data_IF_458099442666
#
_entry.id   IF_458099442666
#
_cell.length_a   1.000
_cell.length_b   1.000
_cell.length_c   1.000
_cell.angle_alpha   90.00
_cell.angle_beta   90.00
_cell.angle_gamma   90.00
#
_symmetry.space_group_name_H-M   'P 1'
#
loop_
_entity.id
_entity.type
_entity.pdbx_description
1 polymer ?
#
# COMPACT_ATOMS: atom_id res chain seq x y z
N UNK A 1 10.18 -24.90 8.29
CA UNK A 1 9.96 -24.05 7.07
C UNK A 1 9.22 -23.13 6.68
N UNK A 2 7.89 -23.44 7.18
CA UNK A 2 6.95 -22.46 6.91
C UNK A 2 7.06 -20.94 7.24
N UNK A 3 7.65 -20.88 8.53
CA UNK A 3 7.56 -20.00 8.89
C UNK A 3 8.56 -18.53 8.46
N UNK A 4 9.84 -19.39 7.66
CA UNK A 4 11.11 -18.64 7.06
C UNK A 4 10.37 -18.44 6.16
N UNK A 5 9.56 -19.26 4.68
CA UNK A 5 9.14 -19.20 3.81
C UNK A 5 8.70 -17.29 3.96
N UNK A 6 7.40 -17.32 5.26
CA UNK A 6 6.55 -15.86 5.30
C UNK A 6 7.60 -14.88 5.17
N UNK A 7 8.70 -15.10 6.33
CA UNK A 7 9.60 -13.68 6.67
C UNK A 7 10.30 -13.54 5.25
N UNK A 8 10.65 -14.28 4.46
CA UNK A 8 11.22 -14.10 3.04
C UNK A 8 10.26 -13.51 2.06
N UNK A 9 9.21 -13.95 2.39
CA UNK A 9 8.00 -13.45 1.19
C UNK A 9 8.03 -11.90 1.55
N UNK A 10 7.84 -11.58 2.89
CA UNK A 10 7.78 -9.97 3.24
C UNK A 10 8.75 -9.22 3.19
N UNK A 11 9.56 -9.57 3.33
CA UNK A 11 11.35 -8.99 3.03
C UNK A 11 11.07 -9.30 1.51
N UNK A 12 10.86 -10.21 0.41
CA UNK A 12 11.17 -9.96 -1.01
C UNK A 12 10.10 -8.53 -1.54
N UNK A 13 8.82 -8.87 -0.76
CA UNK A 13 7.83 -7.78 -1.06
C UNK A 13 8.29 -6.43 -0.55
N UNK A 14 9.31 -6.32 0.23
CA UNK A 14 9.58 -4.83 0.83
C UNK A 14 9.57 -3.54 -0.49
N UNK A 15 10.44 -3.85 -1.30
CA UNK A 15 10.19 -2.94 -2.15
C UNK A 15 8.86 -2.35 -3.07
N UNK A 16 8.23 -3.52 -3.29
CA UNK A 16 6.62 -3.01 -3.74
C UNK A 16 6.16 -2.24 -2.72
N UNK A 17 5.75 -2.70 -1.36
CA UNK A 17 5.19 -2.05 -0.42
C UNK A 17 5.92 -0.34 -0.30
N UNK A 18 7.26 -0.40 -0.37
CA UNK A 18 7.75 1.23 -0.78
C UNK A 18 7.10 1.97 -1.34
N UNK A 19 7.36 1.32 -2.67
CA UNK A 19 6.59 1.87 -3.85
C UNK A 19 5.51 2.27 -3.57
N UNK A 20 4.34 1.59 -3.20
CA UNK A 20 3.12 1.19 -2.96
C UNK A 20 2.71 2.20 -1.91
N UNK A 21 3.35 2.71 -0.73
CA UNK A 21 3.10 3.67 -0.06
C UNK A 21 4.01 5.26 -0.12
N UNK A 22 4.88 5.14 -1.46
CA UNK A 22 5.94 6.51 -1.38
C UNK A 22 5.54 7.12 -2.82
N UNK A 23 4.92 6.01 -3.95
CA UNK A 23 4.32 6.65 -5.44
C UNK A 23 3.63 7.26 -4.93
N UNK A 24 3.17 8.81 -5.49
CA UNK A 24 2.22 9.72 -6.00
C UNK A 24 1.12 9.22 -6.53
N UNK A 25 -0.31 10.04 -6.39
CA UNK A 25 -1.54 9.69 -5.88
C UNK A 25 -2.13 9.23 -7.15
N UNK A 26 -0.90 9.96 -8.30
CA UNK A 26 -1.79 10.34 -9.71
C UNK A 26 -0.25 9.80 -10.74
N UNK A 27 -0.80 9.88 -11.99
CA UNK A 27 0.81 9.60 -13.13
C UNK A 27 1.49 11.06 -13.62
N UNK A 28 0.59 11.25 -13.27
CA UNK A 28 1.03 13.13 -13.72
C UNK A 28 1.71 13.56 -12.66
N UNK A 29 1.48 13.66 -11.36
CA UNK A 29 2.63 14.14 -10.34
C UNK A 29 3.79 13.03 -10.49
N UNK A 30 3.47 11.70 -10.76
CA UNK A 30 4.63 10.57 -10.59
C UNK A 30 6.08 11.25 -11.80
N UNK A 31 5.14 12.30 -13.21
CA UNK A 31 6.00 12.33 -14.04
C UNK A 31 6.40 14.09 -13.48
N UNK A 32 6.35 14.83 -12.34
CA UNK A 32 6.28 16.16 -11.93
C UNK A 32 5.30 16.95 -12.71
N UNK A 33 4.00 16.62 -13.30
CA UNK A 33 3.47 17.33 -13.17
C UNK A 33 2.19 17.74 -12.79
N UNK A 34 1.84 18.59 -11.67
CA UNK A 34 0.57 19.22 -11.30
C UNK A 34 -0.34 19.50 -12.00
N UNK A 35 -0.86 17.59 -12.33
CA UNK A 35 -1.99 17.94 -12.90
C UNK A 35 -3.13 17.17 -12.83
N UNK A 36 -4.65 17.10 -12.77
CA UNK A 36 -5.41 15.89 -12.15
C UNK A 36 -5.30 14.74 -13.45
N UNK A 37 -5.87 13.88 -12.83
CA UNK A 37 -5.73 12.52 -13.65
C UNK A 37 -7.23 11.76 -13.45
N UNK A 38 -7.67 12.17 -14.74
CA UNK A 38 -9.13 11.71 -14.99
C UNK A 38 -9.45 10.12 -15.36
N UNK A 39 -8.05 9.32 -15.52
CA UNK A 39 -8.17 8.00 -15.75
C UNK A 39 -8.88 7.27 -14.36
N UNK A 40 -8.55 7.96 -13.47
CA UNK A 40 -9.19 7.29 -11.98
C UNK A 40 -7.85 6.73 -11.35
N UNK A 41 -7.57 5.83 -9.98
CA UNK A 41 -6.77 5.69 -9.62
C UNK A 41 -6.21 4.11 -9.62
N UNK A 42 -6.34 3.55 -10.78
CA UNK A 42 -6.23 2.43 -11.25
C UNK A 42 -4.62 2.09 -11.54
N UNK A 43 -4.06 2.88 -11.86
CA UNK A 43 -2.61 2.87 -11.91
C UNK A 43 -1.88 2.75 -10.44
N UNK A 44 -2.08 3.54 -9.72
CA UNK A 44 -2.03 3.25 -8.05
C UNK A 44 -2.18 2.13 -7.51
N UNK A 45 -3.87 1.43 -7.75
CA UNK A 45 -3.95 0.63 -6.98
C UNK A 45 -3.41 -1.20 -7.61
N UNK A 46 -3.23 -0.57 -8.79
CA UNK A 46 -2.64 -1.94 -9.69
C UNK A 46 -0.97 -2.44 -8.84
N UNK A 47 -0.37 -1.58 -8.07
CA UNK A 47 0.53 -1.57 -6.69
C UNK A 47 0.61 -1.97 -5.61
N UNK A 48 -0.47 -0.92 -5.18
CA UNK A 48 -1.34 -0.77 -3.41
C UNK A 48 -2.02 -2.13 -3.42
N UNK A 49 -3.00 -2.39 -4.21
CA UNK A 49 -3.58 -3.80 -3.76
C UNK A 49 -2.75 -5.20 -3.28
N UNK A 50 -2.06 -5.43 -4.29
CA UNK A 50 -1.17 -6.41 -4.07
C UNK A 50 -0.02 -6.38 -2.69
N UNK A 51 0.37 -5.02 -2.88
CA UNK A 51 1.36 -5.06 -1.47
C UNK A 51 0.55 -4.52 -0.16
N UNK A 52 -0.94 -4.56 0.12
CA UNK A 52 -1.60 -4.45 1.06
C UNK A 52 -1.86 -5.81 1.60
N UNK A 53 -2.47 -6.66 0.53
CA UNK A 53 -2.99 -8.20 0.53
C UNK A 53 -1.53 -8.75 1.75
N UNK A 54 -0.38 -8.35 0.89
CA UNK A 54 1.00 -9.22 1.26
C UNK A 54 1.10 -8.90 2.77
N UNK A 55 0.84 -7.37 3.15
CA UNK A 55 1.66 -7.30 4.11
C UNK A 55 0.31 -7.40 5.77
N UNK A 56 -0.78 -6.90 4.91
CA UNK A 56 -2.03 -7.33 5.65
C UNK A 56 -2.30 -8.46 6.42
N UNK A 57 -2.02 -9.55 5.44
CA UNK A 57 -1.85 -11.37 5.26
C UNK A 57 -1.00 -11.47 6.12
N UNK A 58 0.16 -10.95 6.58
CA UNK A 58 1.82 -10.75 7.22
C UNK A 58 1.10 -10.77 8.77
N UNK A 59 0.47 -9.40 8.61
CA UNK A 59 0.44 -8.94 9.50
C UNK A 59 -0.57 -10.13 10.73
N UNK A 60 -1.83 -10.58 9.90
CA UNK A 60 -2.42 -11.25 10.63
C UNK A 60 -1.63 -13.20 11.08
N UNK A 61 -1.39 -13.53 10.69
CA UNK A 61 -0.31 -14.77 10.19
C UNK A 61 0.46 -14.30 11.20
N UNK A 62 1.26 -13.53 11.44
CA UNK A 62 2.08 -13.41 12.67
C UNK A 62 1.78 -12.65 14.15
N UNK A 63 0.38 -12.22 13.49
CA UNK A 63 0.16 -11.95 15.44
C UNK A 63 -1.10 -13.01 15.61
N UNK A 64 -1.69 -13.51 14.77
CA UNK A 64 -1.63 -14.86 15.32
C UNK A 64 -0.99 -15.82 16.12
N UNK A 65 0.23 -15.81 15.75
CA UNK A 65 1.15 -16.96 16.20
C UNK A 65 1.86 -15.66 18.06
N UNK A 66 1.36 -15.81 18.60
CA UNK A 66 1.67 -15.40 20.08
C UNK A 66 2.96 -16.10 20.81
N UNK A 67 3.60 -16.77 19.91
CA UNK A 67 4.31 -17.73 20.53
C UNK A 67 5.83 -16.84 20.93
N UNK A 68 6.15 -15.87 20.34
CA UNK A 68 7.49 -15.00 20.05
C UNK A 68 6.92 -13.39 20.35
N UNK A 69 8.18 -12.95 21.10
CA UNK A 69 7.75 -11.40 20.84
C UNK A 69 8.52 -10.86 19.64
N UNK A 70 9.14 -11.60 18.50
CA UNK A 70 9.66 -11.30 18.06
C UNK A 70 8.37 -11.15 16.59
N UNK A 71 7.70 -11.98 16.69
CA UNK A 71 6.43 -12.18 15.83
C UNK A 71 5.52 -10.91 16.36
N UNK A 72 5.13 -10.05 17.07
CA UNK A 72 4.60 -8.99 17.38
C UNK A 72 5.29 -7.94 16.78
N UNK A 73 6.49 -7.79 17.38
CA UNK A 73 7.04 -6.81 16.58
C UNK A 73 7.18 -6.65 14.75
N UNK A 74 6.95 -7.48 14.40
CA UNK A 74 7.09 -8.17 13.02
C UNK A 74 5.78 -7.72 12.57
N UNK A 75 4.64 -8.16 13.13
CA UNK A 75 3.11 -7.81 13.41
C UNK A 75 2.79 -6.38 13.35
N UNK A 76 3.61 -5.75 14.43
CA UNK A 76 3.65 -4.01 14.01
C UNK A 76 4.12 -3.16 12.83
N UNK A 77 5.62 -4.04 12.14
CA UNK A 77 5.57 -3.46 10.92
C UNK A 77 4.76 -3.44 9.76
N UNK A 78 4.21 -5.26 9.63
CA UNK A 78 3.28 -5.16 8.87
C UNK A 78 2.23 -4.20 8.81
N UNK A 79 1.55 -3.96 10.39
CA UNK A 79 0.19 -2.95 10.19
C UNK A 79 0.98 -1.54 9.51
N UNK A 80 1.52 -1.24 10.19
CA UNK A 80 2.24 0.20 10.04
C UNK A 80 2.44 0.39 8.13
N UNK A 81 3.48 -0.99 7.65
CA UNK A 81 3.43 -0.76 5.82
C UNK A 81 1.91 -0.88 5.82
N UNK A 82 0.98 -1.55 6.22
CA UNK A 82 -0.05 -1.51 5.44
C UNK A 82 -1.34 -0.08 5.40
N UNK A 83 -0.78 0.56 6.68
CA UNK A 83 -1.61 1.47 7.05
C UNK A 83 -1.16 3.32 6.06
N UNK A 84 0.19 2.49 5.89
CA UNK A 84 0.96 3.66 5.01
C UNK A 84 0.32 3.42 3.35
N UNK A 85 0.61 2.61 2.96
CA UNK A 85 -0.25 2.28 1.65
C UNK A 85 -1.60 2.27 1.78
N UNK A 86 -2.34 2.00 2.71
CA UNK A 86 -4.21 2.44 2.75
C UNK A 86 -4.71 3.71 2.62
N UNK A 87 -3.34 4.51 3.38
CA UNK A 87 -3.13 6.08 3.23
C UNK A 87 -2.71 6.29 1.78
N UNK A 88 -2.10 6.53 0.82
CA UNK A 88 -2.25 6.36 -0.30
C UNK A 88 -3.18 6.16 -1.30
N UNK A 89 -4.02 4.89 -0.98
CA UNK A 89 -4.90 4.32 -1.52
C UNK A 89 -6.08 5.45 -1.62
N UNK A 90 -6.16 5.94 -0.18
CA UNK A 90 -7.33 6.48 0.41
C UNK A 90 -6.87 8.20 -0.22
N UNK A 91 -6.19 8.55 -0.57
CA UNK A 91 -5.24 9.83 -1.39
C UNK A 91 -5.51 9.81 -2.48
N UNK A 92 -5.62 9.02 -3.29
CA UNK A 92 -5.44 8.45 -4.90
C UNK A 92 -7.05 8.37 -4.98
N UNK A 93 -7.70 7.82 -4.14
CA UNK A 93 -9.34 7.83 -4.35
C UNK A 93 -9.64 9.27 -3.84
N UNK A 94 -9.10 10.12 -3.05
CA UNK A 94 -9.51 11.49 -2.32
C UNK A 94 -9.52 12.39 -4.37
N UNK A 95 -8.36 12.02 -4.80
CA UNK A 95 -7.51 12.74 -5.99
C UNK A 95 -8.76 12.18 -6.80
N UNK A 96 -8.73 11.25 -7.23
CA UNK A 96 -9.92 10.74 -8.42
C UNK A 96 -10.86 11.23 -8.33
N UNK A 97 -11.62 11.03 -7.59
CA UNK A 97 -13.23 11.24 -7.06
C UNK A 97 -13.58 12.34 -6.23
N UNK A 98 -12.96 13.48 -5.81
CA UNK A 98 -13.21 14.26 -4.95
C UNK A 98 -13.84 15.22 -6.18
N UNK A 99 -14.38 16.77 -5.21
CA UNK A 99 -14.91 17.59 -5.60
C UNK A 99 -14.09 18.57 -7.07
N UNK A 100 -12.68 18.69 -7.07
CA UNK A 100 -11.78 19.14 -7.91
C UNK A 100 -11.59 18.14 -9.32
N UNK A 101 -12.06 16.47 -9.12
CA UNK A 101 -11.93 15.77 -10.43
C UNK A 101 -13.02 15.97 -10.82
N UNK A 102 -14.31 16.43 -9.99
CA UNK A 102 -16.28 16.11 -10.45
C UNK A 102 -16.12 17.48 -11.30
N UNK A 103 -15.38 18.46 -11.10
CA UNK A 103 -15.21 19.99 -11.76
C UNK A 103 -14.38 19.98 -12.80
N UNK A 104 -13.04 18.99 -12.73
CA UNK A 104 -12.32 19.78 -14.12
C UNK A 104 -12.38 18.52 -15.36
N UNK A 105 -13.33 17.09 -15.04
CA UNK A 105 -13.48 15.99 -15.41
C UNK A 105 -15.14 15.66 -15.89
N UNK A 106 -15.68 16.80 -15.80
CA UNK A 106 -17.18 16.54 -16.10
C UNK A 106 -17.59 17.59 -17.37
#
# INVERSE_FOLDING_TARGET
>A
MRRMALYVILIAGLPLALLAAALPVNSFKAQGIDALDCDGPASVLMIALPALLLYAGGMILLHRDRSRRFHRVAALCCLLISLAIGWNIAAALRESYGDASIEACA
#
